data_IF_897545359378
#
_entry.id   IF_897545359378
#
_cell.length_a   1.000
_cell.length_b   1.000
_cell.length_c   1.000
_cell.angle_alpha   90.00
_cell.angle_beta   90.00
_cell.angle_gamma   90.00
#
_symmetry.space_group_name_H-M   'P 1'
#
loop_
_entity.id
_entity.type
_entity.pdbx_description
1 polymer ?
#
# COMPACT_ATOMS: atom_id res chain seq x y z
N UNK A 1 10.63 20.27 4.92
CA UNK A 1 10.83 18.71 5.29
C UNK A 1 11.62 18.97 6.62
N UNK A 2 11.82 18.18 7.57
CA UNK A 2 11.99 18.03 8.88
C UNK A 2 13.69 17.37 8.73
N UNK A 3 14.73 18.30 9.28
CA UNK A 3 15.89 17.78 9.58
C UNK A 3 16.13 16.57 11.14
N UNK A 4 16.58 15.72 10.13
CA UNK A 4 17.13 14.53 11.10
C UNK A 4 18.57 14.61 11.57
N UNK A 5 18.92 14.41 12.30
CA UNK A 5 20.70 14.12 12.62
C UNK A 5 20.64 12.95 13.48
N UNK A 6 21.66 12.30 12.53
CA UNK A 6 21.64 11.08 13.23
C UNK A 6 23.45 11.03 13.05
N UNK A 7 23.95 9.89 14.56
CA UNK A 7 25.07 9.34 14.66
C UNK A 7 25.54 8.40 13.59
N UNK A 8 26.39 8.16 12.07
CA UNK A 8 26.89 7.59 11.79
C UNK A 8 28.10 6.63 11.94
N UNK A 9 28.15 5.48 11.64
CA UNK A 9 30.00 4.80 11.77
C UNK A 9 30.58 5.28 10.58
N UNK A 10 31.74 5.67 10.69
CA UNK A 10 32.78 6.22 9.30
C UNK A 10 32.47 5.51 8.26
N UNK A 11 32.27 3.75 8.55
CA UNK A 11 32.48 3.33 7.42
C UNK A 11 30.98 3.21 6.67
N UNK A 12 30.15 3.29 7.34
CA UNK A 12 28.57 4.08 6.77
C UNK A 12 28.80 4.38 5.61
N UNK A 13 29.36 6.05 6.43
CA UNK A 13 29.53 7.12 5.90
C UNK A 13 30.35 7.38 4.16
N UNK A 14 31.35 6.65 4.28
CA UNK A 14 32.13 6.12 3.53
C UNK A 14 31.30 5.11 2.25
N UNK A 15 30.76 4.42 2.63
CA UNK A 15 29.83 3.75 1.36
C UNK A 15 28.79 4.43 1.05
N UNK A 16 28.17 5.65 1.52
CA UNK A 16 27.21 6.42 1.40
C UNK A 16 27.75 7.32 0.50
N UNK A 17 29.37 7.86 0.52
CA UNK A 17 29.79 8.20 -0.42
C UNK A 17 30.05 8.00 -1.86
N UNK A 18 30.44 6.27 -2.04
CA UNK A 18 30.47 5.68 -2.94
C UNK A 18 29.56 5.66 -3.88
N UNK A 19 28.20 5.43 -3.06
CA UNK A 19 26.72 4.92 -3.46
C UNK A 19 26.49 6.50 -3.94
N UNK A 20 26.51 7.55 -3.31
CA UNK A 20 26.31 9.09 -3.77
C UNK A 20 26.98 9.54 -5.33
N UNK A 21 28.42 9.13 -5.73
CA UNK A 21 29.00 8.92 -6.70
C UNK A 21 28.41 8.55 -7.97
N UNK A 22 28.32 7.03 -7.62
CA UNK A 22 27.91 6.32 -8.29
C UNK A 22 26.69 6.87 -8.91
N UNK A 23 25.43 7.22 -8.55
CA UNK A 23 24.42 7.26 -8.56
C UNK A 23 23.77 8.83 -9.01
N UNK A 24 25.27 9.55 -8.90
CA UNK A 24 25.20 10.97 -8.73
C UNK A 24 23.69 11.79 -8.27
N UNK A 25 23.56 11.30 -6.99
CA UNK A 25 22.52 11.56 -5.78
C UNK A 25 22.85 12.21 -4.56
N UNK A 26 22.20 13.19 -4.13
CA UNK A 26 22.81 13.71 -2.87
C UNK A 26 22.92 12.17 -2.00
N UNK A 27 23.77 12.78 -0.76
CA UNK A 27 23.64 11.55 0.77
C UNK A 27 22.10 11.75 1.14
N UNK A 28 21.56 13.29 0.86
CA UNK A 28 20.19 13.05 1.85
C UNK A 28 18.91 12.40 1.21
N UNK A 29 18.98 12.22 -0.66
CA UNK A 29 18.37 11.33 -1.58
C UNK A 29 18.33 10.11 -1.13
N UNK A 30 19.71 9.49 -1.34
CA UNK A 30 19.82 7.88 -0.81
C UNK A 30 19.45 7.54 0.91
N UNK A 31 19.56 8.39 1.64
CA UNK A 31 19.01 7.91 2.77
C UNK A 31 17.55 8.28 3.29
N UNK A 32 16.99 9.07 2.23
CA UNK A 32 15.53 9.39 2.36
C UNK A 32 14.64 8.20 1.12
N UNK A 33 15.46 7.69 0.39
CA UNK A 33 14.71 6.41 -0.24
C UNK A 33 15.25 5.21 0.39
N UNK A 34 15.96 5.01 0.86
CA UNK A 34 16.51 3.61 1.56
C UNK A 34 15.50 4.23 3.13
N UNK A 35 15.19 5.08 3.63
CA UNK A 35 14.53 5.20 5.17
C UNK A 35 12.91 4.89 4.19
N UNK A 36 12.21 4.93 2.72
CA UNK A 36 11.70 5.02 2.52
C UNK A 36 11.05 3.35 1.85
N UNK A 37 12.47 2.69 1.68
CA UNK A 37 12.15 1.48 1.25
C UNK A 37 12.13 0.45 2.85
N UNK A 38 12.72 0.56 3.98
CA UNK A 38 12.73 -0.02 4.73
C UNK A 38 11.69 0.05 5.71
N UNK A 39 11.10 1.13 5.07
CA UNK A 39 9.70 1.57 6.33
C UNK A 39 8.22 0.63 6.00
N UNK A 40 8.24 -0.85 6.07
CA UNK A 40 6.84 -1.53 5.88
C UNK A 40 5.58 -0.70 5.48
N UNK A 41 5.13 0.54 5.68
CA UNK A 41 3.74 0.66 5.98
C UNK A 41 3.79 2.58 6.43
N UNK A 42 4.43 2.81 5.27
CA UNK A 42 4.23 4.60 5.38
C UNK A 42 4.34 4.99 4.25
N UNK A 43 2.80 4.63 3.36
CA UNK A 43 1.87 5.08 2.28
C UNK A 43 1.92 6.74 2.79
N UNK A 44 2.26 7.89 2.16
CA UNK A 44 2.30 8.91 2.12
C UNK A 44 1.01 9.35 3.22
N UNK A 45 0.96 10.55 4.13
CA UNK A 45 -0.44 11.05 4.54
C UNK A 45 -1.43 11.49 3.35
N UNK A 46 -1.93 10.76 3.19
CA UNK A 46 -2.95 10.98 1.21
C UNK A 46 -3.24 9.80 0.72
N UNK A 47 -2.04 8.92 0.52
CA UNK A 47 -2.29 7.56 -0.46
C UNK A 47 -2.51 6.29 1.05
N UNK A 48 -2.92 6.32 1.90
CA UNK A 48 -3.58 5.02 1.98
C UNK A 48 -4.89 5.25 0.96
N UNK A 49 -4.52 4.13 -0.41
CA UNK A 49 -5.56 3.78 -1.16
C UNK A 49 -6.20 3.19 -0.21
N UNK A 50 -7.93 4.23 -0.07
CA UNK A 50 -9.33 3.30 1.01
C UNK A 50 -9.33 2.06 0.45
N UNK A 51 -9.07 0.76 1.04
CA UNK A 51 -9.28 -0.11 0.25
C UNK A 51 -10.51 -0.34 -0.72
N UNK A 52 -10.46 -0.65 -1.95
CA UNK A 52 -11.62 -0.86 -3.04
C UNK A 52 -13.05 -1.15 -1.97
N UNK A 53 -14.25 -0.58 -2.67
CA UNK A 53 -15.45 -1.83 -2.11
C UNK A 53 -15.42 -2.70 -2.44
N UNK A 54 -14.92 -3.64 -3.53
CA UNK A 54 -14.69 -4.72 -3.72
C UNK A 54 -13.69 -5.55 -2.92
N UNK A 55 -12.32 -4.83 -2.35
CA UNK A 55 -11.76 -5.37 -1.73
C UNK A 55 -12.54 -5.63 0.11
N UNK A 56 -12.99 -4.39 0.44
CA UNK A 56 -13.89 -4.57 1.62
C UNK A 56 -14.91 -5.59 1.85
N UNK A 57 -15.73 -5.80 0.44
CA UNK A 57 -16.64 -6.80 0.50
C UNK A 57 -16.05 -8.29 0.42
N UNK A 58 -15.08 -8.63 -0.25
CA UNK A 58 -13.94 -10.02 -0.45
C UNK A 58 -14.33 -10.79 0.64
N UNK A 59 -14.59 -10.20 2.09
CA UNK A 59 -14.70 -11.10 3.23
C UNK A 59 -16.05 -11.05 3.13
N UNK A 60 -16.81 -10.46 2.50
CA UNK A 60 -18.60 -11.17 2.82
C UNK A 60 -18.96 -12.35 1.62
N UNK A 61 -18.08 -12.47 0.45
CA UNK A 61 -18.55 -13.23 -0.54
C UNK A 61 -18.41 -14.51 0.09
N UNK A 62 -19.60 -15.45 -0.27
CA UNK A 62 -19.70 -16.61 0.52
C UNK A 62 -20.04 -16.85 1.95
N UNK A 63 -20.19 -15.42 2.73
CA UNK A 63 -20.80 -15.89 3.63
C UNK A 63 -22.22 -15.87 4.36
N UNK A 64 -22.91 -16.61 3.57
CA UNK A 64 -24.15 -17.41 3.22
C UNK A 64 -24.06 -18.63 3.31
N UNK A 65 -23.66 -19.51 4.13
CA UNK A 65 -24.40 -20.77 4.11
C UNK A 65 -25.54 -21.65 4.33
N UNK A 66 -26.59 -20.43 3.13
CA UNK A 66 -27.76 -20.90 3.18
C UNK A 66 -28.79 -21.68 1.97
N UNK A 67 -27.23 -22.36 1.30
CA UNK A 67 -27.49 -23.60 0.72
C UNK A 67 -28.56 -23.03 -0.65
N UNK A 68 -28.93 -22.03 -0.26
CA UNK A 68 -30.04 -21.49 -1.54
C UNK A 68 -29.08 -20.62 -2.53
N UNK A 69 -29.56 -21.45 -4.60
CA UNK A 69 -28.27 -20.84 -5.03
C UNK A 69 -29.03 -19.03 -4.85
N UNK A 70 -27.82 -18.28 -5.37
CA UNK A 70 -27.29 -17.10 -5.71
C UNK A 70 -28.86 -16.66 -6.68
N UNK A 71 -29.50 -15.70 -6.10
CA UNK A 71 -30.41 -15.19 -6.72
C UNK A 71 -29.96 -14.72 -7.85
N UNK A 72 -29.05 -13.92 -7.99
CA UNK A 72 -28.25 -13.89 -9.38
C UNK A 72 -28.34 -14.49 -10.37
N UNK A 73 -28.59 -15.61 -10.28
CA UNK A 73 -28.44 -16.94 -11.44
C UNK A 73 -29.79 -17.18 -11.66
N UNK A 74 -30.88 -16.86 -10.67
CA UNK A 74 -32.54 -17.28 -11.29
C UNK A 74 -33.12 -15.80 -11.52
N UNK A 75 -33.45 -15.44 -12.76
CA UNK A 75 -33.69 -14.15 -13.35
C UNK A 75 -35.44 -14.02 -12.80
N UNK A 76 -36.16 -14.89 -12.47
CA UNK A 76 -37.81 -15.10 -11.89
C UNK A 76 -37.72 -14.51 -11.07
N UNK A 77 -36.56 -14.13 -10.13
CA UNK A 77 -37.14 -13.20 -8.81
C UNK A 77 -36.96 -11.89 -9.42
N UNK A 78 -36.99 -11.19 -10.61
CA UNK A 78 -37.12 -10.35 -11.01
C UNK A 78 -38.63 -9.55 -11.42
N UNK A 79 -39.50 -10.69 -11.43
CA UNK A 79 -41.07 -10.57 -12.43
C UNK A 79 -41.61 -9.48 -11.49
N UNK A 80 -41.66 -8.53 -11.66
CA UNK A 80 -42.67 -7.33 -11.40
C UNK A 80 -41.88 -6.58 -10.30
N UNK A 81 -40.37 -6.49 -10.45
CA UNK A 81 -40.08 -5.61 -9.64
C UNK A 81 -39.98 -4.73 -10.68
N UNK A 82 -40.36 -3.24 -9.44
CA UNK A 82 -40.07 -1.76 -10.26
C UNK A 82 -41.47 -1.45 -10.65
N UNK A 83 -42.87 -2.28 -10.51
CA UNK A 83 -44.51 -1.65 -10.80
C UNK A 83 -44.79 -1.35 -9.44
#
# INVERSE_FOLDING_TARGET
MKTITIKLPDFLNASLDATAASRKQTKSAIVRDLLIAAMPAHSEPGKKARPSLHERLQKYQGAGATGVKDLASNPKHLSGYGR
#
